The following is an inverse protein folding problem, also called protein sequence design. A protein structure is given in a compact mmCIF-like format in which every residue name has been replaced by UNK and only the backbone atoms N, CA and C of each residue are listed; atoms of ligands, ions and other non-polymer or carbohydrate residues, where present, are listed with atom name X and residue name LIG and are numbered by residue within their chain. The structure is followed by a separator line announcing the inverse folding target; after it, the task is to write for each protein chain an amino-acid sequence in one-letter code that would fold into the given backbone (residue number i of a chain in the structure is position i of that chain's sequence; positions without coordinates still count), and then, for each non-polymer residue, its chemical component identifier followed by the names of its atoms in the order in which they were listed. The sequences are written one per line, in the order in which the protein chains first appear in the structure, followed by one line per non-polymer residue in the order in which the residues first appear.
data_IF_528965975731
#
_entry.id   IF_528965975731
#
_cell.length_a   1.000
_cell.length_b   1.000
_cell.length_c   1.000
_cell.angle_alpha   90.00
_cell.angle_beta   90.00
_cell.angle_gamma   90.00
#
_symmetry.space_group_name_H-M   'P 1'
#
loop_
_entity.id
_entity.type
_entity.pdbx_description
1 polymer ?
#
# COMPACT_ATOMS: atom_id res chain seq x y z
N UNK A 1 24.75 4.96 1.48
CA UNK A 1 23.82 5.94 0.20
C UNK A 1 22.63 4.64 0.42
N UNK A 2 22.76 3.51 0.58
CA UNK A 2 21.12 3.02 0.48
C UNK A 2 19.81 2.64 1.55
N UNK A 3 20.62 2.59 2.56
CA UNK A 3 19.32 2.78 3.83
C UNK A 3 17.93 3.94 4.24
N UNK A 4 18.62 4.92 3.59
CA UNK A 4 17.66 6.00 3.43
C UNK A 4 16.48 5.65 2.58
N UNK A 5 16.91 5.18 1.42
CA UNK A 5 15.68 4.71 0.31
C UNK A 5 14.73 3.55 0.77
N UNK A 6 14.93 2.14 1.24
CA UNK A 6 14.22 1.29 2.24
C UNK A 6 13.67 2.01 3.36
N UNK A 7 14.01 3.03 4.03
CA UNK A 7 13.29 3.77 5.47
C UNK A 7 12.32 3.91 4.46
N UNK A 8 12.57 5.09 3.46
CA UNK A 8 11.45 5.84 2.76
C UNK A 8 10.44 4.68 1.98
N UNK A 9 10.54 3.51 1.43
CA UNK A 9 9.72 2.50 1.04
C UNK A 9 8.82 2.19 2.26
N UNK A 10 9.24 1.98 3.71
CA UNK A 10 8.42 1.42 4.11
C UNK A 10 7.57 2.30 4.78
N UNK A 11 7.82 3.82 5.02
CA UNK A 11 7.28 4.46 5.39
C UNK A 11 6.38 4.58 4.80
N UNK A 12 6.04 4.97 2.93
CA UNK A 12 5.13 4.56 1.86
C UNK A 12 4.52 3.37 2.62
N UNK A 13 5.07 2.46 2.80
CA UNK A 13 3.95 1.20 3.10
C UNK A 13 2.89 0.83 4.11
N UNK A 14 3.45 2.03 4.94
CA UNK A 14 2.32 2.13 6.29
C UNK A 14 1.31 3.38 6.15
N UNK A 15 1.89 3.75 5.51
CA UNK A 15 0.74 5.15 4.85
C UNK A 15 -0.48 4.62 4.17
N UNK A 16 0.14 3.74 2.93
CA UNK A 16 -0.35 3.14 2.10
C UNK A 16 -1.42 2.08 2.79
N UNK A 17 -1.08 1.28 3.97
CA UNK A 17 -1.72 0.07 4.44
C UNK A 17 -3.08 0.99 5.65
N UNK A 18 -2.54 1.98 5.65
CA UNK A 18 -3.83 2.68 6.54
C UNK A 18 -4.19 3.41 5.97
N UNK A 19 -4.31 3.89 4.43
CA UNK A 19 -5.36 4.55 3.49
C UNK A 19 -5.91 3.33 3.38
N UNK A 20 -5.53 2.31 2.92
CA UNK A 20 -6.84 1.10 2.49
C UNK A 20 -7.48 0.70 3.92
N UNK A 21 -6.97 0.47 5.20
CA UNK A 21 -7.68 0.08 5.84
C UNK A 21 -8.80 1.04 6.11
N UNK A 22 -8.90 2.70 6.61
CA UNK A 22 -9.70 3.92 6.39
C UNK A 22 -10.33 4.24 4.76
N UNK A 23 -10.20 3.23 3.64
CA UNK A 23 -11.32 3.28 2.54
C UNK A 23 -12.18 2.67 2.92
N UNK A 24 -13.53 3.36 2.70
CA UNK A 24 -14.77 2.96 2.68
C UNK A 24 -14.88 1.14 1.82
N UNK A 25 -14.23 0.40 1.61
CA UNK A 25 -14.21 -0.74 0.71
C UNK A 25 -14.44 -1.85 1.45
N UNK A 26 -14.88 -2.49 0.66
CA UNK A 26 -15.30 -3.93 1.40
C UNK A 26 -14.28 -5.05 1.64
N UNK A 27 -14.59 -5.75 2.89
CA UNK A 27 -13.37 -6.35 3.85
C UNK A 27 -12.24 -6.92 2.98
N UNK A 28 -12.97 -7.90 1.75
CA UNK A 28 -12.08 -8.30 1.27
C UNK A 28 -11.09 -7.53 0.20
N UNK A 29 -12.18 -6.47 -0.12
CA UNK A 29 -11.12 -5.70 -0.88
C UNK A 29 -9.67 -5.04 -0.36
N UNK A 30 -10.02 -5.07 1.21
CA UNK A 30 -9.02 -4.43 1.13
C UNK A 30 -7.55 -5.42 2.05
N UNK A 31 -8.23 -6.83 2.55
CA UNK A 31 -7.31 -7.77 2.85
C UNK A 31 -6.35 -7.62 1.57
N UNK A 32 -6.51 -8.01 0.23
CA UNK A 32 -5.91 -8.02 -1.17
C UNK A 32 -5.06 -7.31 -1.17
N UNK A 33 -5.68 -5.77 -1.32
CA UNK A 33 -4.72 -4.84 -1.42
C UNK A 33 -3.52 -4.70 -0.06
N UNK A 34 -4.08 -5.41 0.91
CA UNK A 34 -2.52 -5.22 2.22
C UNK A 34 -2.05 -6.04 1.80
N UNK A 35 -1.97 -7.29 1.05
CA UNK A 35 -1.15 -8.29 0.97
C UNK A 35 -0.37 -7.90 -0.19
N UNK A 36 -0.76 -7.29 -1.58
CA UNK A 36 -0.19 -7.00 -2.78
C UNK A 36 0.87 -5.67 -2.13
N UNK A 37 0.30 -5.07 -0.99
CA UNK A 37 1.58 -4.15 -0.75
C UNK A 37 2.69 -5.06 0.40
N UNK A 38 2.25 -5.58 1.00
CA UNK A 38 3.15 -6.41 1.36
C UNK A 38 4.20 -7.20 0.78
N UNK A 39 3.39 -7.66 -0.19
CA UNK A 39 4.43 -8.92 -1.13
C UNK A 39 5.26 -7.97 -2.00
N UNK A 40 4.63 -6.55 -2.45
CA UNK A 40 5.36 -5.46 -3.58
C UNK A 40 5.38 -4.57 -2.89
N UNK A 41 6.43 -4.03 -2.26
CA UNK A 41 6.57 -3.15 -1.17
C UNK A 41 6.99 -1.55 -2.23
N UNK A 42 7.48 -1.51 -3.39
CA UNK A 42 7.43 -0.71 -4.73
C UNK A 42 6.39 -0.31 -5.42
N UNK A 43 5.70 -1.88 -5.92
CA UNK A 43 4.99 -1.84 -6.89
C UNK A 43 3.18 -1.78 -6.16
N UNK A 44 3.64 -2.38 -5.42
CA UNK A 44 2.19 -2.50 -4.35
C UNK A 44 1.53 -1.21 -4.25
N UNK A 45 1.93 -0.13 -3.63
CA UNK A 45 1.72 1.31 -2.89
C UNK A 45 1.05 1.92 -4.95
N UNK A 46 2.31 1.98 -5.54
CA UNK A 46 2.06 2.57 -7.14
C UNK A 46 0.13 1.74 -7.64
N UNK A 47 0.52 0.43 -7.32
CA UNK A 47 -0.42 -0.03 -7.90
C UNK A 47 -1.31 -0.09 -7.11
N UNK A 48 -2.12 0.17 -6.09
CA UNK A 48 -3.01 0.87 -5.16
C UNK A 48 -3.16 2.56 -5.32
N UNK A 49 -2.45 3.38 -5.57
CA UNK A 49 -2.87 4.86 -6.34
C UNK A 49 -3.44 4.49 -7.36
N UNK A 50 -3.05 3.70 -8.61
CA UNK A 50 -3.93 3.68 -9.98
C UNK A 50 -5.09 3.14 -9.93
N UNK A 51 -5.32 1.78 -8.99
CA UNK A 51 -6.10 0.96 -9.43
C UNK A 51 -7.30 0.37 -8.11
N UNK A 52 -6.73 0.87 -6.75
CA UNK A 52 -7.47 0.88 -5.43
C UNK A 52 -7.80 2.18 -5.05
N UNK A 53 -7.13 3.22 -4.96
CA UNK A 53 -7.48 4.40 -4.73
C UNK A 53 -9.18 5.33 -5.35
N UNK A 54 -9.49 5.00 -6.31
CA UNK A 54 -10.21 5.26 -7.12
C UNK A 54 -11.79 4.83 -7.34
N UNK A 55 -12.07 3.68 -5.62
CA UNK A 55 -13.41 3.10 -5.51
C UNK A 55 -13.65 3.90 -4.03
#
# INVERSE_FOLDING_TARGET
MSRLISLLILVIDVIVIIDIVRSNKDTEKKILWIIAVVFLPVLGPILYYFLGNRR
#
